data_IF_514159206435
#
_entry.id   IF_514159206435
#
_cell.length_a   1.000
_cell.length_b   1.000
_cell.length_c   1.000
_cell.angle_alpha   90.00
_cell.angle_beta   90.00
_cell.angle_gamma   90.00
#
_symmetry.space_group_name_H-M   'P 1'
#
loop_
_entity.id
_entity.type
_entity.pdbx_description
1 polymer ?
#
# COMPACT_ATOMS: atom_id res chain seq x y z
N UNK A 1 -25.03 22.52 3.65
CA UNK A 1 -24.31 22.69 4.97
C UNK A 1 -24.02 21.26 5.64
N UNK A 2 -25.44 19.94 5.51
CA UNK A 2 -25.35 18.62 5.29
C UNK A 2 -24.18 17.84 4.58
N UNK A 3 -23.70 18.39 3.71
CA UNK A 3 -22.34 17.55 3.18
C UNK A 3 -21.10 17.89 3.73
N UNK A 4 -20.82 19.15 4.44
CA UNK A 4 -19.78 19.53 4.76
C UNK A 4 -19.61 19.05 6.63
N UNK A 5 -20.68 18.44 7.26
CA UNK A 5 -20.50 17.50 8.52
C UNK A 5 -19.94 16.02 8.01
N UNK A 6 -20.83 15.81 6.98
CA UNK A 6 -20.37 14.47 6.15
C UNK A 6 -18.70 14.25 6.16
N UNK A 7 -18.27 15.37 5.83
CA UNK A 7 -16.76 15.18 5.52
C UNK A 7 -15.93 15.33 6.57
N UNK A 8 -16.64 16.27 7.59
CA UNK A 8 -15.78 16.28 8.84
C UNK A 8 -15.83 15.19 9.14
N UNK A 9 -16.95 14.15 9.26
CA UNK A 9 -17.04 13.46 9.92
C UNK A 9 -16.11 12.21 10.04
N UNK A 10 -16.05 11.70 8.38
CA UNK A 10 -14.80 10.80 7.52
C UNK A 10 -13.51 11.60 7.58
N UNK A 11 -13.39 12.85 7.86
CA UNK A 11 -11.83 13.63 7.51
C UNK A 11 -11.63 13.76 6.38
N UNK A 12 -12.23 13.82 5.24
CA UNK A 12 -12.50 13.62 3.86
C UNK A 12 -12.52 15.38 3.66
N UNK A 13 -12.46 15.64 2.45
CA UNK A 13 -13.22 16.93 1.83
C UNK A 13 -14.33 16.32 1.04
N UNK A 14 -14.89 17.75 0.97
CA UNK A 14 -16.38 17.88 0.04
C UNK A 14 -15.96 17.60 -1.32
N UNK A 15 -15.15 17.93 -2.01
CA UNK A 15 -15.30 17.53 -2.94
C UNK A 15 -14.83 16.18 -3.37
N UNK A 16 -13.97 15.74 -2.52
CA UNK A 16 -13.39 13.80 -2.69
C UNK A 16 -15.36 13.05 -2.46
N UNK A 17 -16.42 13.41 -1.93
CA UNK A 17 -17.30 13.09 -1.69
C UNK A 17 -17.97 13.31 -3.14
N UNK A 18 -17.78 14.47 -3.81
CA UNK A 18 -18.69 15.07 -4.77
C UNK A 18 -17.88 14.21 -5.88
N UNK A 19 -16.99 13.71 -5.97
CA UNK A 19 -15.97 12.67 -7.13
C UNK A 19 -15.41 13.98 -7.83
N UNK A 20 -15.30 15.43 -7.53
CA UNK A 20 -14.78 16.22 -8.68
C UNK A 20 -13.13 15.74 -8.04
N UNK A 21 -12.36 15.02 -9.01
CA UNK A 21 -10.69 14.68 -9.65
C UNK A 21 -10.06 14.85 -8.47
N UNK A 22 -9.24 15.07 -7.28
CA UNK A 22 -8.87 15.59 -6.59
C UNK A 22 -7.38 15.29 -7.59
N UNK A 23 -7.65 16.36 -8.44
CA UNK A 23 -6.34 16.17 -9.56
C UNK A 23 -4.63 17.30 -8.73
N UNK A 24 -4.18 16.51 -7.13
CA UNK A 24 -3.58 16.87 -6.84
C UNK A 24 -2.95 14.81 -6.36
N UNK A 25 -2.36 14.42 -7.02
CA UNK A 25 -1.80 13.12 -6.70
C UNK A 25 -0.39 13.95 -6.73
N UNK A 26 0.05 14.68 -5.76
CA UNK A 26 1.54 14.94 -5.42
C UNK A 26 2.24 13.76 -5.32
N UNK A 27 3.19 13.39 -6.33
CA UNK A 27 3.84 12.45 -6.29
C UNK A 27 3.25 11.10 -6.34
N UNK A 28 3.93 9.85 -6.73
CA UNK A 28 3.47 8.74 -6.51
C UNK A 28 4.02 8.31 -5.04
N UNK A 29 3.36 8.87 -3.67
CA UNK A 29 4.32 8.36 -2.95
C UNK A 29 3.92 7.04 -2.78
N UNK A 30 5.56 6.30 -2.80
CA UNK A 30 5.80 4.53 -2.49
C UNK A 30 5.12 4.48 -1.13
N UNK A 31 4.42 3.78 -1.41
CA UNK A 31 3.75 2.90 -0.46
C UNK A 31 4.32 1.95 0.19
N UNK A 32 5.37 1.87 0.77
CA UNK A 32 5.86 0.62 1.35
C UNK A 32 5.20 -0.07 2.54
N UNK A 33 5.11 -1.64 1.95
CA UNK A 33 3.87 -2.56 2.10
C UNK A 33 4.39 -3.11 3.10
N UNK A 34 6.14 -3.10 3.96
CA UNK A 34 6.49 -3.95 4.67
C UNK A 34 6.53 -2.24 5.71
N UNK A 35 6.37 -1.63 5.75
CA UNK A 35 6.42 -0.59 6.68
C UNK A 35 4.83 -0.65 7.38
N UNK A 36 3.90 -0.93 6.84
CA UNK A 36 2.77 -0.78 6.83
C UNK A 36 2.37 -2.26 7.46
N UNK A 37 2.62 -3.22 7.52
CA UNK A 37 2.83 -4.87 7.95
C UNK A 37 3.26 -4.58 9.08
N UNK A 38 4.64 -3.82 9.78
CA UNK A 38 5.19 -3.81 10.96
C UNK A 38 3.81 -2.81 12.08
N UNK A 39 3.57 -1.70 11.41
CA UNK A 39 2.52 -0.87 12.25
C UNK A 39 1.45 -1.11 12.45
N UNK A 40 0.78 -1.99 11.59
CA UNK A 40 -0.77 -2.10 11.58
C UNK A 40 -0.67 -3.32 12.19
N UNK A 41 -1.24 -3.55 13.40
CA UNK A 41 -1.76 -5.03 13.47
C UNK A 41 -2.84 -5.39 13.73
N UNK A 42 -3.95 -4.77 12.61
CA UNK A 42 -5.01 -5.63 12.18
C UNK A 42 -4.95 -5.63 10.85
N UNK A 43 -3.81 -5.50 9.77
CA UNK A 43 -3.82 -5.99 8.58
C UNK A 43 -4.24 -7.47 8.51
N UNK A 44 -5.32 -7.51 6.93
CA UNK A 44 -5.91 -9.00 6.83
C UNK A 44 -5.36 -9.32 5.35
N UNK A 45 -5.21 -10.18 5.48
CA UNK A 45 -5.22 -10.78 3.36
C UNK A 45 -6.55 -11.70 3.51
N UNK A 46 -7.11 -11.13 2.24
CA UNK A 46 -7.97 -11.60 2.10
C UNK A 46 -9.70 -12.66 3.68
N UNK A 47 -9.51 -11.37 4.07
CA UNK A 47 -10.37 -11.63 5.25
C UNK A 47 -9.37 -12.31 6.52
N UNK A 48 -8.59 -12.77 6.17
CA UNK A 48 -7.83 -13.60 7.47
C UNK A 48 -6.76 -12.25 8.09
N UNK A 49 -6.63 -12.45 9.36
CA UNK A 49 -6.00 -11.32 9.85
C UNK A 49 -4.32 -11.80 10.37
N UNK A 50 -3.41 -11.22 9.67
CA UNK A 50 -2.09 -11.15 9.35
C UNK A 50 -1.75 -11.29 10.77
N UNK A 51 -1.44 -12.23 11.71
CA UNK A 51 -0.84 -12.48 13.05
C UNK A 51 0.45 -12.21 12.87
N UNK A 52 1.51 -12.12 13.61
CA UNK A 52 3.38 -11.90 13.83
C UNK A 52 4.04 -13.31 12.77
N UNK A 53 3.61 -14.21 13.31
CA UNK A 53 3.79 -15.77 12.35
C UNK A 53 3.50 -15.38 10.78
N UNK A 54 2.62 -15.16 10.70
CA UNK A 54 1.90 -14.58 9.46
C UNK A 54 2.45 -13.67 8.70
N UNK A 55 2.83 -12.47 9.40
CA UNK A 55 3.65 -11.41 8.71
C UNK A 55 4.96 -11.77 8.46
N UNK A 56 5.47 -12.30 9.71
CA UNK A 56 7.50 -12.57 9.21
C UNK A 56 6.91 -13.65 7.83
N UNK A 57 6.18 -15.00 8.02
CA UNK A 57 6.33 -15.45 6.19
C UNK A 57 5.73 -15.07 5.25
N UNK A 58 5.27 -13.57 5.37
CA UNK A 58 4.68 -12.89 4.20
C UNK A 58 6.01 -11.89 3.77
N UNK A 59 6.51 -11.94 4.80
CA UNK A 59 7.58 -10.98 4.83
C UNK A 59 8.64 -11.31 3.66
N UNK A 60 8.88 -12.70 4.54
CA UNK A 60 9.93 -13.50 3.36
C UNK A 60 9.70 -13.71 2.30
N UNK A 61 8.60 -14.46 2.24
CA UNK A 61 7.79 -14.66 0.54
C UNK A 61 8.39 -13.18 -0.38
N UNK A 62 7.73 -12.22 -0.20
CA UNK A 62 7.59 -11.09 -0.70
C UNK A 62 9.36 -10.93 -1.07
N UNK A 63 10.44 -10.70 -0.08
CA UNK A 63 11.71 -10.24 0.17
C UNK A 63 12.23 -11.71 -1.16
N UNK A 64 11.92 -13.19 -0.85
CA UNK A 64 12.20 -14.25 -2.14
C UNK A 64 11.89 -13.92 -3.23
N UNK A 65 10.48 -13.33 -3.57
CA UNK A 65 10.07 -13.37 -5.10
C UNK A 65 10.92 -11.89 -5.74
N UNK A 66 11.09 -10.48 -4.54
CA UNK A 66 11.69 -9.14 -5.04
C UNK A 66 13.56 -9.85 -5.57
N UNK A 67 13.85 -10.38 -4.53
CA UNK A 67 15.36 -10.97 -5.31
C UNK A 67 15.28 -11.46 -6.30
N UNK A 68 14.55 -12.29 -6.73
CA UNK A 68 14.35 -12.92 -7.56
C UNK A 68 14.39 -12.16 -9.34
N UNK A 69 13.38 -11.00 -8.89
CA UNK A 69 12.86 -10.30 -9.90
C UNK A 69 14.12 -9.27 -10.52
N UNK A 70 15.15 -9.33 -9.21
CA UNK A 70 16.18 -8.19 -9.32
C UNK A 70 17.58 -8.89 -10.06
N UNK A 71 17.20 -10.33 -9.75
CA UNK A 71 18.57 -11.06 -10.30
C UNK A 71 18.21 -11.51 -11.88
N UNK A 72 17.02 -11.41 -12.51
CA UNK A 72 16.44 -11.38 -13.53
C UNK A 72 16.81 -10.68 -14.01
N UNK A 73 16.23 -9.11 -13.91
CA UNK A 73 16.51 -7.70 -14.10
C UNK A 73 18.07 -7.87 -14.86
N UNK A 74 19.50 -7.98 -14.01
CA UNK A 74 20.78 -7.76 -13.61
C UNK A 74 21.23 -8.45 -14.76
N UNK A 75 20.50 -9.95 -14.90
CA UNK A 75 20.85 -10.71 -16.45
C UNK A 75 20.57 -10.75 -17.87
N UNK A 76 19.50 -9.18 -17.47
CA UNK A 76 19.52 -8.55 -19.01
C UNK A 76 19.45 -7.82 -19.48
N UNK A 77 20.75 -7.09 -18.63
CA UNK A 77 21.47 -5.87 -18.95
C UNK A 77 22.87 -6.35 -19.12
N UNK A 78 23.40 -7.49 -19.18
CA UNK A 78 24.73 -7.64 -19.41
C UNK A 78 25.17 -8.39 -20.86
N UNK A 79 24.22 -7.42 -21.94
CA UNK A 79 24.46 -7.90 -23.41
C UNK A 79 23.75 -6.56 -24.28
N UNK A 80 25.06 -5.50 -23.70
CA UNK A 80 25.67 -4.12 -24.33
C UNK A 80 27.00 -3.95 -24.34
#
# INVERSE_FOLDING_TARGET
>A
MTLKKIADYFDVSVDYILGHKVSNIEAEEKFDLKEFLEKNETAHWGGVPLNDELREYFSDLLETVIKREEAKKNQGQTLD
#
